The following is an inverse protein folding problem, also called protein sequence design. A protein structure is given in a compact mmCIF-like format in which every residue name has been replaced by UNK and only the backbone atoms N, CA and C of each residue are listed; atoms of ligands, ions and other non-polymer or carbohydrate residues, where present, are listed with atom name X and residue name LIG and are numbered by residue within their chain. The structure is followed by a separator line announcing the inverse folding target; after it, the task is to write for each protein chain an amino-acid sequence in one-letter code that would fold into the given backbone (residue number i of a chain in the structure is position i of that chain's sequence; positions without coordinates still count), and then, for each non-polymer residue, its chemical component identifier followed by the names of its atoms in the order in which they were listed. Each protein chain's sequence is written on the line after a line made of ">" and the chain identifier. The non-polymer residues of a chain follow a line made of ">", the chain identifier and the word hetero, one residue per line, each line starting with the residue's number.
data_IF_956483981286
#
_entry.id   IF_956483981286
#
_cell.length_a   1.000
_cell.length_b   1.000
_cell.length_c   1.000
_cell.angle_alpha   90.00
_cell.angle_beta   90.00
_cell.angle_gamma   90.00
#
_symmetry.space_group_name_H-M   'P 1'
#
loop_
_entity.id
_entity.type
_entity.pdbx_description
1 polymer ?
#
# COMPACT_ATOMS: atom_id res chain seq x y z
N UNK A 1 -14.49 -1.62 -17.69
CA UNK A 1 -12.52 -1.16 -17.37
C UNK A 1 -12.94 0.08 -16.01
N UNK A 2 -12.57 -0.65 -14.93
CA UNK A 2 -13.05 0.77 -13.98
C UNK A 2 -12.03 2.15 -13.64
N UNK A 3 -12.76 3.34 -13.75
CA UNK A 3 -11.58 4.14 -13.56
C UNK A 3 -11.04 4.33 -12.81
N UNK A 4 -10.15 3.87 -12.68
CA UNK A 4 -8.59 3.60 -11.63
C UNK A 4 -7.87 5.32 -11.89
N UNK A 5 -8.33 5.97 -10.89
CA UNK A 5 -8.08 7.34 -11.19
C UNK A 5 -6.99 7.97 -11.96
N UNK A 6 -7.18 8.03 -13.05
CA UNK A 6 -6.30 9.14 -14.16
C UNK A 6 -4.93 9.90 -13.00
N UNK A 7 -4.41 9.29 -13.19
CA UNK A 7 -3.28 10.45 -12.76
C UNK A 7 -2.64 10.76 -13.98
N UNK A 8 -3.25 12.20 -13.56
CA UNK A 8 -2.66 12.97 -14.85
C UNK A 8 -1.03 13.26 -15.00
N UNK A 9 -0.64 12.19 -15.46
CA UNK A 9 0.88 12.70 -16.00
C UNK A 9 1.19 13.72 -16.15
N UNK A 10 1.76 14.88 -15.58
CA UNK A 10 1.88 16.16 -15.92
C UNK A 10 3.05 16.02 -16.93
N UNK A 11 3.22 16.82 -17.80
CA UNK A 11 4.66 17.32 -18.86
C UNK A 11 6.14 17.23 -18.38
N UNK A 12 6.36 16.74 -17.19
CA UNK A 12 7.49 16.37 -16.48
C UNK A 12 8.20 15.60 -15.95
N UNK A 13 7.40 14.79 -17.24
CA UNK A 13 8.02 13.06 -17.16
C UNK A 13 8.47 12.65 -18.65
N UNK A 14 9.30 13.64 -19.33
CA UNK A 14 10.16 13.62 -20.50
C UNK A 14 10.73 12.14 -20.75
N UNK A 15 10.99 11.59 -19.76
CA UNK A 15 12.05 10.04 -19.60
C UNK A 15 11.47 9.20 -18.65
N UNK A 16 10.55 9.40 -18.07
CA UNK A 16 9.61 8.33 -17.25
C UNK A 16 8.58 7.91 -17.75
N UNK A 17 8.78 6.46 -17.86
CA UNK A 17 7.60 5.87 -18.62
C UNK A 17 6.88 5.17 -17.14
N UNK A 18 5.03 5.39 -17.77
CA UNK A 18 4.10 4.54 -16.41
C UNK A 18 4.67 3.34 -16.02
N UNK A 19 5.86 2.69 -16.58
CA UNK A 19 5.93 1.26 -16.00
C UNK A 19 7.04 1.26 -15.07
N UNK A 20 7.88 2.63 -15.26
CA UNK A 20 8.61 2.84 -13.93
C UNK A 20 8.16 3.41 -12.90
N UNK A 21 6.94 3.71 -12.64
CA UNK A 21 5.85 4.22 -11.68
C UNK A 21 5.46 3.08 -11.19
N UNK A 22 5.48 1.73 -11.97
CA UNK A 22 4.34 0.13 -11.42
C UNK A 22 4.91 -0.35 -9.92
N UNK A 23 4.14 -0.25 -9.03
CA UNK A 23 4.45 -0.37 -8.30
C UNK A 23 3.23 -1.22 -7.35
N UNK A 24 3.39 -2.37 -6.47
CA UNK A 24 2.34 -3.28 -5.87
C UNK A 24 2.16 -2.18 -3.84
N UNK A 25 1.24 -1.72 -3.87
CA UNK A 25 1.03 -1.10 -1.90
C UNK A 25 0.37 -1.58 -1.56
N UNK A 26 0.85 -1.76 -0.21
CA UNK A 26 0.56 -1.76 1.34
C UNK A 26 0.39 -1.09 2.25
N UNK A 27 -0.83 -1.45 2.92
CA UNK A 27 -0.95 -0.22 4.14
C UNK A 27 -0.76 -0.96 5.23
N UNK A 28 -0.21 -0.39 6.56
CA UNK A 28 0.94 -1.31 7.33
C UNK A 28 -0.37 -0.56 8.28
N UNK A 29 -1.41 -1.01 9.23
CA UNK A 29 -1.95 -1.07 10.56
C UNK A 29 -2.33 -1.95 11.51
N UNK A 30 -2.39 -1.41 12.12
CA UNK A 30 -2.77 -2.53 13.68
C UNK A 30 -3.72 -3.82 13.66
N UNK A 31 -3.10 -4.52 14.11
CA UNK A 31 -4.79 -5.91 13.63
C UNK A 31 -5.72 -5.11 14.11
N UNK A 32 -5.57 -4.49 15.38
CA UNK A 32 -6.88 -4.36 15.94
C UNK A 32 -7.45 -2.73 14.96
N UNK A 33 -6.99 -2.38 14.41
CA UNK A 33 -7.61 -1.38 13.61
C UNK A 33 -7.63 -1.87 12.00
N UNK A 34 -7.80 -2.84 11.58
CA UNK A 34 -7.43 -3.17 10.31
C UNK A 34 -9.63 -3.04 10.18
N UNK A 35 -10.30 -2.80 10.90
CA UNK A 35 -11.77 -2.44 10.09
C UNK A 35 -12.19 -1.59 9.73
N UNK A 36 -11.14 -0.07 10.20
CA UNK A 36 -10.80 1.45 9.79
C UNK A 36 -11.10 1.23 8.08
N UNK A 37 -9.90 0.33 7.84
CA UNK A 37 -10.28 0.32 6.21
C UNK A 37 -11.39 -0.20 5.52
N UNK A 38 -12.15 -0.62 5.83
CA UNK A 38 -13.43 -0.83 5.53
C UNK A 38 -14.82 0.30 5.56
N UNK A 39 -15.50 0.51 4.87
CA UNK A 39 -16.60 0.92 4.64
C UNK A 39 -16.24 3.29 5.26
N UNK A 40 -15.17 3.37 4.91
CA UNK A 40 -14.73 5.07 5.28
C UNK A 40 -15.62 5.50 4.66
N UNK A 41 -16.56 6.44 5.23
CA UNK A 41 -17.51 7.24 4.61
C UNK A 41 -16.68 8.62 3.89
N UNK A 42 -16.50 9.35 2.97
CA UNK A 42 -16.44 10.25 1.67
C UNK A 42 -14.86 9.97 2.03
N UNK A 43 -14.36 8.78 1.54
CA UNK A 43 -13.33 8.58 0.91
C UNK A 43 -13.83 8.13 -0.49
N UNK A 44 -12.75 8.42 -1.88
CA UNK A 44 -13.44 8.73 -2.75
C UNK A 44 -12.81 6.71 -3.40
N UNK A 45 -12.42 6.28 -2.65
CA UNK A 45 -11.73 4.73 -2.95
C UNK A 45 -12.35 4.08 -1.64
N UNK A 46 -13.57 2.97 -2.33
CA UNK A 46 -14.48 1.93 -1.19
C UNK A 46 -13.56 0.61 -1.28
N UNK A 47 -13.00 0.02 -0.38
CA UNK A 47 -12.55 -1.00 0.28
C UNK A 47 -13.87 -1.59 0.45
N UNK A 48 -13.74 -3.29 0.41
CA UNK A 48 -14.67 -4.28 1.09
C UNK A 48 -13.86 -4.98 1.78
N UNK A 49 -14.63 -6.05 2.53
CA UNK A 49 -14.27 -6.46 4.18
C UNK A 49 -12.88 -7.52 2.96
N UNK A 50 -12.33 -7.38 1.97
CA UNK A 50 -11.47 -8.79 1.67
C UNK A 50 -10.04 -8.12 1.13
N UNK A 51 -9.07 -8.70 1.66
CA UNK A 51 -7.93 -8.47 1.29
C UNK A 51 -6.94 -9.54 1.99
N UNK A 52 -5.37 -9.23 1.82
CA UNK A 52 -4.83 -10.16 2.27
C UNK A 52 -3.51 -9.71 2.92
N UNK A 53 -3.23 -10.34 4.37
CA UNK A 53 -2.13 -9.89 5.11
C UNK A 53 -0.76 -10.23 5.01
N UNK A 54 0.36 -9.51 5.23
CA UNK A 54 1.37 -10.18 5.37
C UNK A 54 2.31 -9.28 6.31
N UNK A 55 3.24 -10.24 6.88
CA UNK A 55 4.35 -9.50 7.72
C UNK A 55 5.43 -8.77 6.73
N UNK A 56 5.08 -7.77 7.83
CA UNK A 56 6.23 -6.77 7.24
C UNK A 56 7.98 -7.13 7.12
N UNK A 57 8.50 -7.93 8.02
CA UNK A 57 9.94 -7.91 8.30
C UNK A 57 9.86 -9.08 6.73
N UNK A 58 9.03 -9.70 6.48
CA UNK A 58 9.21 -10.39 5.91
C UNK A 58 9.31 -10.12 3.71
N UNK A 59 8.39 -8.75 4.03
CA UNK A 59 8.41 -7.96 2.51
C UNK A 59 9.35 -6.97 2.30
N UNK A 60 10.08 -6.69 3.66
CA UNK A 60 12.10 -6.05 3.72
C UNK A 60 13.20 -6.91 3.26
N UNK A 61 13.04 -8.25 3.02
CA UNK A 61 14.15 -8.75 2.93
C UNK A 61 14.21 -9.36 1.75
N UNK A 62 15.34 -9.82 1.23
CA UNK A 62 15.70 -10.21 -0.23
C UNK A 62 15.15 -11.71 -0.57
N UNK A 63 14.73 -12.16 -1.68
CA UNK A 63 14.61 -11.29 -2.80
C UNK A 63 13.31 -10.11 -3.04
N UNK A 64 12.50 -10.03 -1.79
CA UNK A 64 11.62 -8.70 -2.16
C UNK A 64 12.50 -7.30 -1.51
N UNK A 65 11.70 -6.66 -1.55
CA UNK A 65 12.29 -5.06 -1.37
C UNK A 65 11.07 -4.49 -1.00
N UNK A 66 10.11 -4.49 -0.34
CA UNK A 66 9.20 -3.85 -0.09
C UNK A 66 9.84 -2.29 0.77
N UNK A 67 8.74 -1.15 0.27
CA UNK A 67 9.98 0.15 1.25
C UNK A 67 9.06 0.87 1.46
N UNK A 68 9.31 1.92 2.34
CA UNK A 68 8.32 3.03 2.69
C UNK A 68 7.91 4.18 1.28
N UNK A 69 6.88 4.30 1.57
CA UNK A 69 6.57 6.00 0.75
C UNK A 69 7.17 6.91 1.26
N UNK A 70 7.75 7.80 0.49
CA UNK A 70 8.15 9.57 1.14
C UNK A 70 7.19 10.08 0.25
N UNK A 71 6.39 10.86 1.22
CA UNK A 71 5.49 12.01 1.10
C UNK A 71 5.99 13.07 1.16
N UNK A 72 5.79 14.48 0.07
CA UNK A 72 6.24 15.45 0.03
C UNK A 72 4.69 16.44 0.42
N UNK A 73 4.76 16.63 1.79
CA UNK A 73 3.25 17.78 1.92
C UNK A 73 3.71 18.94 2.29
N UNK A 74 4.78 19.46 1.84
CA UNK A 74 4.74 20.98 2.18
C UNK A 74 4.29 22.00 0.91
N UNK A 75 3.64 23.29 1.53
CA UNK A 75 3.39 24.12 0.25
C UNK A 75 3.92 24.29 -1.14
N UNK A 76 3.93 23.97 -1.86
CA UNK A 76 5.32 24.39 -2.92
C UNK A 76 5.91 22.88 -3.02
N UNK A 77 6.90 22.21 -1.87
CA UNK A 77 7.45 21.04 -1.54
C UNK A 77 7.38 20.49 -2.78
N UNK A 78 6.10 20.15 -3.20
CA UNK A 78 5.92 18.74 -4.44
C UNK A 78 6.55 20.00 -5.61
N UNK A 79 6.42 20.97 -5.93
CA UNK A 79 7.27 21.77 -6.73
C UNK A 79 8.97 21.81 -6.53
N UNK A 80 9.05 22.21 -5.57
CA UNK A 80 10.54 22.49 -5.19
C UNK A 80 11.37 20.89 -5.71
N UNK A 81 10.73 19.82 -4.97
CA UNK A 81 11.35 18.36 -5.20
C UNK A 81 11.48 18.30 -7.11
N UNK A 82 10.21 18.60 -7.73
CA UNK A 82 10.44 18.96 -8.91
C UNK A 82 11.30 19.39 -9.47
N UNK A 83 11.43 20.77 -9.12
CA UNK A 83 12.45 21.66 -9.25
C UNK A 83 14.25 21.14 -9.51
N UNK A 84 14.30 20.32 -8.01
CA UNK A 84 15.72 19.65 -7.82
C UNK A 84 15.87 18.43 -8.89
N UNK A 85 14.28 18.16 -9.26
CA UNK A 85 14.93 16.91 -9.98
C UNK A 85 15.09 16.76 -11.56
N UNK A 86 14.13 18.10 -12.02
CA UNK A 86 14.33 18.98 -13.22
C UNK A 86 15.78 19.03 -13.43
N UNK A 87 16.77 19.27 -12.24
CA UNK A 87 17.81 19.73 -12.09
C UNK A 87 19.28 18.86 -12.78
N UNK A 88 18.44 17.31 -12.34
CA UNK A 88 19.41 15.99 -12.68
C UNK A 88 19.74 15.87 -14.01
N UNK A 89 21.26 15.56 -13.83
CA UNK A 89 22.01 15.46 -15.55
C UNK A 89 21.10 13.67 -15.53
N UNK A 90 21.23 13.91 -16.96
CA UNK A 90 20.70 12.22 -17.45
C UNK A 90 20.99 11.60 -16.98
N UNK A 91 22.57 11.16 -16.58
CA UNK A 91 23.14 9.84 -15.64
C UNK A 91 22.74 10.20 -14.35
N UNK A 92 22.31 10.80 -13.73
CA UNK A 92 21.75 10.50 -12.35
C UNK A 92 19.93 10.19 -12.58
N UNK A 93 19.16 9.86 -13.23
CA UNK A 93 18.08 9.44 -13.83
C UNK A 93 18.01 7.52 -13.92
N UNK A 94 18.98 7.21 -13.88
CA UNK A 94 18.88 5.63 -14.08
C UNK A 94 18.78 5.32 -13.17
N UNK A 95 19.69 5.53 -11.92
CA UNK A 95 19.28 5.33 -10.54
C UNK A 95 17.98 5.78 -10.11
N UNK A 96 17.67 7.16 -10.04
CA UNK A 96 16.34 7.38 -9.65
C UNK A 96 15.05 6.86 -10.42
N UNK A 97 14.67 6.05 -11.20
CA UNK A 97 14.22 5.30 -11.46
C UNK A 97 13.46 3.97 -11.02
N UNK A 98 14.79 3.50 -10.45
CA UNK A 98 14.73 2.45 -9.62
C UNK A 98 14.00 2.66 -8.26
N UNK A 99 13.82 4.06 -7.92
CA UNK A 99 13.49 4.39 -6.59
C UNK A 99 11.79 5.29 -7.10
N UNK A 100 11.79 5.86 -7.66
CA UNK A 100 10.57 6.74 -8.31
C UNK A 100 9.38 6.22 -7.81
N UNK A 101 9.14 5.17 -7.90
CA UNK A 101 7.61 4.32 -7.42
C UNK A 101 7.74 4.39 -5.65
N UNK A 102 8.72 4.83 -4.89
CA UNK A 102 8.45 5.36 -4.09
C UNK A 102 8.27 6.74 -3.06
N UNK A 103 8.03 7.88 -4.46
CA UNK A 103 7.65 9.03 -4.08
C UNK A 103 6.66 8.89 -4.39
N UNK A 104 5.55 10.24 -3.50
CA UNK A 104 4.40 10.38 -3.95
C UNK A 104 4.10 11.83 -3.28
N UNK A 105 2.52 12.15 -3.71
CA UNK A 105 2.15 13.68 -2.69
C UNK A 105 0.97 13.21 -2.19
N UNK A 106 1.25 13.79 -0.86
CA UNK A 106 -0.21 13.62 0.21
C UNK A 106 -1.04 14.49 -0.29
N UNK A 107 -2.66 14.34 -1.07
CA UNK A 107 -3.14 14.76 -0.78
C UNK A 107 -3.13 16.33 -2.11
N UNK A 108 -4.13 17.10 -1.78
CA UNK A 108 -4.19 18.60 -2.18
C UNK A 108 -3.77 19.17 -0.54
N UNK A 109 -3.15 20.40 -0.82
CA UNK A 109 -3.45 21.04 0.53
C UNK A 109 -4.55 21.76 0.30
N UNK A 110 -5.20 20.93 1.21
CA UNK A 110 -7.16 21.58 1.55
C UNK A 110 -7.05 22.51 2.04
N UNK A 111 -7.11 23.54 1.89
CA UNK A 111 -7.31 25.41 2.23
C UNK A 111 -5.56 25.81 3.11
N UNK A 112 -4.72 25.54 2.42
CA UNK A 112 -3.27 25.71 2.19
C UNK A 112 -2.71 25.62 3.91
N UNK A 113 -3.69 24.44 4.30
CA UNK A 113 -3.23 23.88 5.39
C UNK A 113 -2.25 22.17 4.76
N UNK A 114 -1.18 22.42 5.76
CA UNK A 114 -0.56 21.27 5.52
C UNK A 114 -1.14 20.06 6.81
N UNK A 115 -1.59 19.40 6.25
CA UNK A 115 -1.81 17.81 7.01
C UNK A 115 -0.72 17.14 7.15
N UNK A 116 0.11 16.45 8.17
CA UNK A 116 0.78 15.66 8.58
C UNK A 116 0.22 14.15 8.31
N UNK A 117 0.22 13.51 7.09
CA UNK A 117 -0.29 12.08 7.32
C UNK A 117 1.19 10.91 7.40
N UNK A 118 2.10 11.33 8.25
CA UNK A 118 3.28 10.35 8.13
C UNK A 118 2.61 9.35 9.09
N UNK A 119 1.79 9.00 9.65
CA UNK A 119 1.12 8.36 10.19
C UNK A 119 0.67 6.82 9.34
N UNK A 120 0.24 7.67 8.05
CA UNK A 120 -0.35 6.67 6.98
C UNK A 120 1.29 5.89 6.72
N UNK A 121 1.38 4.56 6.92
CA UNK A 121 2.13 3.77 6.68
C UNK A 121 2.36 2.89 5.38
N UNK A 122 2.30 3.57 4.28
CA UNK A 122 2.38 2.80 2.55
C UNK A 122 3.46 2.49 2.27
N UNK A 123 3.51 1.22 1.97
CA UNK A 123 4.80 0.36 1.63
C UNK A 123 4.61 0.09 -0.01
N UNK A 124 5.61 -0.06 -0.90
CA UNK A 124 5.40 0.09 -1.93
C UNK A 124 6.62 -1.62 -2.14
N UNK A 125 6.45 -2.17 -3.31
CA UNK A 125 7.37 -3.43 -3.77
C UNK A 125 6.65 -2.85 -5.11
N UNK A 126 8.18 -2.45 -6.30
CA UNK A 126 8.19 -2.66 -7.33
C UNK A 126 8.16 -3.51 -7.75
N UNK A 127 7.08 -2.78 -9.33
CA UNK A 127 6.99 -3.73 -10.64
C UNK A 127 5.34 -5.08 -9.78
N UNK A 128 5.53 -6.00 -10.36
CA UNK A 128 4.71 -7.38 -9.61
C UNK A 128 4.98 -8.04 -8.49
N UNK A 129 4.73 -8.28 -7.73
CA UNK A 129 4.31 -9.17 -6.21
C UNK A 129 4.68 -10.44 -6.19
N UNK A 130 5.37 -11.12 -7.05
CA UNK A 130 5.55 -12.68 -6.43
C UNK A 130 5.18 -13.39 -6.12
N UNK A 131 4.53 -14.30 -5.87
CA UNK A 131 4.09 -15.27 -4.84
C UNK A 131 3.25 -14.51 -3.60
N UNK A 132 2.25 -13.79 -3.74
CA UNK A 132 1.71 -13.07 -2.96
C UNK A 132 0.67 -13.84 -2.06
N UNK A 133 0.61 -15.17 -2.97
CA UNK A 133 -1.02 -16.30 -2.25
C UNK A 133 0.01 -16.47 -1.36
N UNK A 134 1.43 -17.14 -1.39
CA UNK A 134 2.26 -18.23 -0.72
C UNK A 134 2.90 -17.84 0.61
N UNK A 135 2.78 -15.79 0.61
CA UNK A 135 3.40 -14.88 1.48
C UNK A 135 2.12 -14.45 2.63
N UNK A 136 1.04 -14.78 1.94
CA UNK A 136 0.11 -13.90 2.99
C UNK A 136 0.09 -14.72 4.42
N UNK A 137 0.20 -14.04 5.31
CA UNK A 137 -0.35 -14.84 6.85
C UNK A 137 -1.35 -15.13 6.75
N UNK A 138 -2.53 -14.37 6.47
CA UNK A 138 -3.74 -14.08 6.77
C UNK A 138 -4.75 -13.70 6.01
N UNK A 139 -5.66 -14.49 5.16
CA UNK A 139 -6.48 -13.89 4.92
C UNK A 139 -8.12 -12.44 5.23
N UNK A 140 -8.62 -11.29 5.10
CA UNK A 140 -9.78 -10.86 5.36
C UNK A 140 -10.67 -11.52 3.82
N UNK A 141 -11.90 -11.83 4.74
CA UNK A 141 -12.96 -12.07 4.42
C UNK A 141 -14.09 -12.04 5.43
N UNK A 142 -15.40 -11.38 4.98
CA UNK A 142 -17.04 -11.25 5.83
C UNK A 142 -17.12 -12.26 6.55
N UNK A 143 -17.27 -12.89 7.66
CA UNK A 143 -17.58 -13.89 8.42
C UNK A 143 -18.18 -14.89 8.01
N UNK A 144 -19.37 -14.59 7.03
CA UNK A 144 -19.96 -15.77 6.04
C UNK A 144 -19.44 -16.36 5.08
N UNK A 145 -18.44 -15.96 4.95
CA UNK A 145 -17.25 -16.27 3.46
C UNK A 145 -15.94 -17.12 4.21
N UNK A 146 -15.35 -17.07 6.20
CA UNK A 146 -14.69 -17.89 6.03
C UNK A 146 -14.54 -19.16 5.52
N UNK A 147 -15.57 -20.35 5.72
CA UNK A 147 -15.68 -21.22 5.49
C UNK A 147 -15.12 -21.40 4.11
N UNK A 148 -15.83 -21.08 3.07
CA UNK A 148 -15.53 -20.86 1.82
C UNK A 148 -14.19 -20.67 1.62
N UNK A 149 -13.74 -19.86 1.94
CA UNK A 149 -12.28 -19.91 1.73
C UNK A 149 -11.22 -20.27 2.62
N UNK A 150 -11.46 -20.80 3.70
CA UNK A 150 -10.57 -21.58 4.38
C UNK A 150 -10.60 -23.24 3.64
N UNK A 151 -11.99 -23.65 3.04
CA UNK A 151 -11.95 -24.79 2.38
C UNK A 151 -11.43 -24.73 1.00
N UNK A 152 -10.65 -23.47 0.32
CA UNK A 152 -10.67 -23.64 -0.89
C UNK A 152 -8.98 -23.12 -0.27
N UNK A 153 -8.37 -22.42 0.69
CA UNK A 153 -7.04 -22.46 0.98
C UNK A 153 -7.01 -23.04 1.83
N UNK A 154 -6.68 -24.13 2.31
CA UNK A 154 -6.77 -24.79 3.59
C UNK A 154 -5.41 -24.37 4.88
N UNK A 155 -4.17 -23.86 3.66
CA UNK A 155 -3.04 -23.00 4.64
C UNK A 155 -3.39 -22.06 5.36
N UNK A 156 -4.20 -21.20 4.97
CA UNK A 156 -4.16 -19.60 5.13
C UNK A 156 -5.60 -19.15 5.89
N UNK A 157 -5.13 -18.90 7.44
CA UNK A 157 -6.45 -18.78 7.97
C UNK A 157 -7.28 -17.46 7.55
N UNK A 158 -8.34 -17.07 7.44
CA UNK A 158 -9.59 -16.33 7.01
C UNK A 158 -9.80 -15.26 8.43
N UNK A 159 -9.90 -13.94 8.54
CA UNK A 159 -10.96 -13.62 9.70
C UNK A 159 -11.79 -12.40 8.64
N UNK A 160 -12.90 -11.94 10.00
CA UNK A 160 -13.52 -11.03 9.15
C UNK A 160 -12.57 -9.92 9.73
N UNK A 161 -12.40 -8.47 9.33
CA UNK A 161 -12.07 -7.17 9.46
C UNK A 161 -12.61 -6.69 10.77
N UNK A 162 -14.22 -6.99 10.79
CA UNK A 162 -15.25 -6.75 12.04
C UNK A 162 -14.78 -7.33 13.50
N UNK A 163 -14.07 -8.44 13.31
CA UNK A 163 -13.71 -9.19 14.17
C UNK A 163 -13.47 -8.56 15.49
N UNK A 164 -13.40 -8.37 16.71
CA UNK A 164 -12.93 -7.63 17.92
C UNK A 164 -11.49 -8.48 17.78
N UNK A 165 -10.38 -7.44 18.68
CA UNK A 165 -9.01 -7.90 18.34
C UNK A 165 -8.51 -9.21 19.48
N UNK A 166 -9.35 -9.30 20.26
CA UNK A 166 -9.42 -10.84 21.03
C UNK A 166 -9.60 -11.92 20.41
N UNK A 167 -10.65 -11.61 19.21
CA UNK A 167 -11.42 -12.86 18.60
C UNK A 167 -10.16 -13.15 17.31
N UNK A 168 -9.35 -12.40 16.89
CA UNK A 168 -8.69 -12.33 15.66
C UNK A 168 -7.27 -12.98 16.32
N UNK A 169 -6.95 -12.38 17.70
CA UNK A 169 -5.94 -12.88 18.22
C UNK A 169 -5.81 -14.21 18.31
N UNK A 170 -6.73 -15.07 19.09
CA UNK A 170 -7.44 -16.43 19.26
C UNK A 170 -7.32 -16.97 18.12
N UNK A 171 -8.16 -16.66 17.29
CA UNK A 171 -7.80 -17.75 15.77
C UNK A 171 -6.58 -17.55 15.37
N UNK A 172 -5.87 -16.50 15.16
CA UNK A 172 -4.46 -16.32 14.43
C UNK A 172 -3.20 -17.38 15.44
N UNK A 173 -3.47 -17.06 16.66
CA UNK A 173 -2.82 -17.91 17.66
C UNK A 173 -2.98 -19.69 17.65
N UNK A 174 -4.49 -19.74 17.31
CA UNK A 174 -4.65 -21.58 17.38
C UNK A 174 -4.28 -22.18 15.80
N UNK A 175 -4.17 -20.70 15.09
CA UNK A 175 -3.64 -21.60 13.71
C UNK A 175 -1.91 -21.06 13.71
N UNK A 176 -1.39 -20.94 14.38
CA UNK A 176 0.04 -20.81 14.59
C UNK A 176 0.51 -19.64 13.78
N UNK A 177 0.03 -18.29 13.54
CA UNK A 177 0.26 -17.56 12.56
C UNK A 177 0.57 -15.99 13.37
N UNK A 178 0.60 -15.92 14.71
CA UNK A 178 1.04 -14.96 15.60
C UNK A 178 1.25 -15.58 17.40
#
# INVERSE_FOLDING_TARGET
>A
MSEVGQFNYKSWYRNVQPGDLKAVCFTETPVSEIFLFVGIKNKPLKFSSYGLVYDREELTQPPIFAAPVLYFSQPGGSQHFLNQFNKLEQQHYTSLKDILYLFDKFGKTYAGKDYNFMWEREWRIKSDFAGAKTRAKFGLCPEHKIDFFEASFPELPFVDPFFNPRQIETKLKARGVI
#
